data_IF_316950862691
#
_entry.id   IF_316950862691
#
_cell.length_a   1.000
_cell.length_b   1.000
_cell.length_c   1.000
_cell.angle_alpha   90.00
_cell.angle_beta   90.00
_cell.angle_gamma   90.00
#
_symmetry.space_group_name_H-M   'P 1'
#
loop_
_entity.id
_entity.type
_entity.pdbx_description
1 polymer ?
#
# COMPACT_ATOMS: atom_id res chain seq x y z
N UNK A 1 -0.72 10.08 5.86
CA UNK A 1 -0.12 9.16 4.35
C UNK A 1 -1.40 9.10 3.46
N UNK A 2 -0.92 9.51 2.73
CA UNK A 2 -1.85 8.99 1.04
C UNK A 2 -1.81 7.64 1.21
N UNK A 3 -2.66 7.29 0.69
CA UNK A 3 -3.02 5.62 0.75
C UNK A 3 -3.86 5.53 -1.14
N UNK A 4 -3.68 4.33 -1.24
CA UNK A 4 -3.79 3.76 -2.62
C UNK A 4 -5.18 2.31 -2.14
N UNK A 5 -5.57 1.56 -3.40
CA UNK A 5 -6.29 0.43 -3.18
C UNK A 5 -5.60 -0.99 -2.75
N UNK A 6 -5.90 -1.46 -1.92
CA UNK A 6 -4.85 -2.68 -1.60
C UNK A 6 -4.04 -3.71 -2.73
N UNK A 7 -3.37 -4.51 -2.51
CA UNK A 7 -2.73 -5.11 -3.44
C UNK A 7 -3.47 -6.79 -2.69
N UNK A 8 -3.15 -7.91 -3.32
CA UNK A 8 -3.34 -9.22 -3.12
C UNK A 8 -2.96 -9.58 -1.25
N UNK A 9 -1.50 -9.06 -1.29
CA UNK A 9 -1.34 -9.43 -0.24
C UNK A 9 -1.89 -8.35 1.49
N UNK A 10 -2.54 -7.42 0.87
CA UNK A 10 -2.95 -6.21 2.14
C UNK A 10 -5.16 -6.50 2.08
N UNK A 11 -4.83 -6.42 0.65
CA UNK A 11 -6.50 -7.00 0.88
C UNK A 11 -7.04 -8.20 2.04
N UNK A 12 -6.53 -9.29 1.87
CA UNK A 12 -7.25 -10.12 3.02
C UNK A 12 -7.55 -9.19 4.42
N UNK A 13 -6.51 -8.83 4.62
CA UNK A 13 -6.12 -8.03 6.06
C UNK A 13 -6.73 -6.57 6.83
N UNK A 14 -6.75 -5.70 5.19
CA UNK A 14 -7.54 -4.48 5.72
C UNK A 14 -7.90 -4.47 3.84
N UNK A 15 -8.86 -4.89 3.57
CA UNK A 15 -9.75 -4.28 2.12
C UNK A 15 -10.28 -3.14 1.75
N UNK A 16 -10.01 -2.33 2.13
CA UNK A 16 -10.45 -1.05 2.13
C UNK A 16 -9.21 0.40 1.62
N UNK A 17 -7.82 -0.20 2.21
CA UNK A 17 -6.94 0.59 1.56
C UNK A 17 -5.76 0.29 2.22
N UNK A 18 -4.48 0.11 1.43
CA UNK A 18 -2.92 0.25 1.54
C UNK A 18 -2.57 1.70 2.07
N UNK A 19 -1.27 1.75 2.47
CA UNK A 19 -0.30 3.09 2.27
C UNK A 19 0.31 2.87 0.92
N UNK A 20 0.50 4.09 0.18
CA UNK A 20 1.32 4.56 -1.00
C UNK A 20 2.94 4.11 -0.71
N UNK A 21 3.68 3.23 -1.00
CA UNK A 21 4.85 3.12 -0.69
C UNK A 21 5.60 3.14 -2.06
N UNK A 22 6.49 4.14 -2.31
CA UNK A 22 7.38 4.38 -3.18
C UNK A 22 8.51 3.69 -3.12
N UNK A 23 9.41 3.13 -4.62
CA UNK A 23 10.37 2.89 -4.85
C UNK A 23 11.72 3.90 -4.52
N UNK A 24 12.79 3.41 -3.99
CA UNK A 24 13.50 4.74 -3.56
C UNK A 24 14.14 5.43 -5.00
N UNK A 25 13.94 5.06 -6.20
CA UNK A 25 14.44 6.22 -7.31
C UNK A 25 13.12 7.00 -7.18
N UNK A 26 11.64 6.68 -7.18
CA UNK A 26 10.87 7.38 -6.79
C UNK A 26 10.55 8.91 -6.34
N UNK A 27 11.21 8.41 -5.05
CA UNK A 27 11.48 9.98 -4.16
C UNK A 27 11.74 11.37 -4.34
N UNK A 28 12.15 11.27 -5.15
CA UNK A 28 12.69 12.82 -6.17
C UNK A 28 11.18 13.03 -6.98
N UNK A 29 10.47 12.67 -7.68
CA UNK A 29 9.53 12.90 -8.54
C UNK A 29 8.35 12.64 -7.43
N UNK A 30 7.94 12.13 -6.40
CA UNK A 30 7.02 12.33 -5.57
C UNK A 30 7.51 13.87 -4.82
N UNK A 31 8.60 14.20 -4.80
CA UNK A 31 8.58 15.98 -3.59
C UNK A 31 8.56 16.58 -4.51
N UNK A 32 9.10 16.44 -5.93
CA UNK A 32 9.27 17.68 -6.63
C UNK A 32 8.65 17.63 -8.16
N UNK A 33 8.08 16.51 -8.60
CA UNK A 33 7.59 16.27 -9.67
C UNK A 33 6.23 17.19 -10.22
N UNK A 34 5.69 17.07 -11.14
CA UNK A 34 4.31 17.63 -11.44
C UNK A 34 3.36 16.80 -11.17
N UNK A 35 2.04 17.41 -10.79
CA UNK A 35 0.85 16.37 -10.00
C UNK A 35 0.46 14.63 -11.32
N UNK A 36 0.70 15.54 -12.26
CA UNK A 36 0.38 13.89 -13.24
C UNK A 36 1.77 12.86 -12.82
N UNK A 37 2.41 13.06 -12.72
CA UNK A 37 3.67 11.90 -12.50
C UNK A 37 3.58 11.61 -10.72
N UNK A 38 3.03 12.33 -9.96
CA UNK A 38 3.27 12.24 -8.94
C UNK A 38 1.71 11.54 -8.35
N UNK A 39 0.67 11.11 -8.95
CA UNK A 39 -0.70 10.83 -9.03
C UNK A 39 -0.50 9.36 -9.93
N UNK A 40 -0.08 9.30 -10.49
CA UNK A 40 1.26 7.72 -10.90
C UNK A 40 1.48 6.81 -10.41
N UNK A 41 2.53 7.35 -9.27
CA UNK A 41 2.89 6.76 -8.06
C UNK A 41 2.28 6.38 -7.22
N UNK A 42 0.78 6.89 -7.12
CA UNK A 42 -0.26 6.80 -5.55
C UNK A 42 -0.94 5.35 -6.33
N UNK A 43 -0.45 4.30 -6.27
CA UNK A 43 -0.86 2.26 -6.84
C UNK A 43 -0.61 1.85 -5.77
N UNK A 44 -1.12 0.36 -5.73
CA UNK A 44 -0.79 -0.92 -4.76
C UNK A 44 0.79 -0.72 -5.11
N UNK A 45 1.75 -1.48 -4.26
CA UNK A 45 3.30 -1.53 -4.30
C UNK A 45 3.05 -3.23 -4.30
N UNK A 46 4.28 -3.40 -5.02
CA UNK A 46 4.50 -5.26 -5.30
C UNK A 46 3.96 -6.31 -4.41
N UNK A 47 3.47 -6.81 -3.84
CA UNK A 47 3.23 -7.97 -2.73
C UNK A 47 4.32 -8.64 -3.02
N UNK A 48 5.27 -9.02 -3.83
CA UNK A 48 6.19 -10.18 -3.93
C UNK A 48 7.81 -9.43 -3.51
N UNK A 49 7.43 -7.97 -3.16
CA UNK A 49 8.52 -7.22 -2.36
C UNK A 49 8.31 -7.02 -0.83
N UNK A 50 7.04 -7.69 -0.68
CA UNK A 50 6.25 -7.62 0.70
C UNK A 50 6.05 -8.62 1.53
N UNK A 51 6.64 -8.74 3.03
CA UNK A 51 6.30 -9.76 3.91
C UNK A 51 5.28 -9.38 5.36
N UNK A 52 4.40 -9.90 5.20
CA UNK A 52 3.14 -9.38 6.77
C UNK A 52 4.42 -10.67 7.81
N UNK A 53 4.67 -9.38 8.82
CA UNK A 53 5.34 -10.46 9.89
C UNK A 53 3.96 -9.84 11.27
N UNK A 54 3.36 -10.75 12.09
CA UNK A 54 2.49 -10.39 12.75
C UNK A 54 1.23 -11.77 13.35
N UNK A 55 0.70 -11.20 14.01
CA UNK A 55 -0.69 -12.53 14.26
C UNK A 55 -1.39 -12.86 13.06
N UNK A 56 -1.89 -14.57 12.85
CA UNK A 56 -2.21 -14.83 11.78
C UNK A 56 -3.46 -14.37 11.60
N UNK A 57 -3.61 -13.33 10.37
CA UNK A 57 -5.34 -12.53 10.55
C UNK A 57 -6.31 -13.75 9.90
N UNK A 58 -7.70 -13.20 10.11
CA UNK A 58 -7.99 -12.12 10.46
C UNK A 58 -8.17 -11.80 12.12
N UNK A 59 -7.32 -10.91 12.72
CA UNK A 59 -7.31 -10.57 14.02
C UNK A 59 -8.69 -10.08 14.66
N UNK A 60 -9.94 -9.79 13.97
CA UNK A 60 -10.97 -10.01 14.83
C UNK A 60 -11.89 -11.10 13.75
N UNK A 61 -12.37 -11.65 15.01
CA UNK A 61 -13.82 -12.85 14.68
C UNK A 61 -15.12 -12.00 14.45
N UNK A 62 -15.70 -12.46 13.54
CA UNK A 62 -17.00 -11.88 13.23
C UNK A 62 -18.25 -12.06 14.73
N UNK A 63 -18.07 -12.71 15.95
CA UNK A 63 -18.43 -12.75 16.54
C UNK A 63 -18.91 -11.88 18.05
N UNK A 64 -18.10 -10.70 17.68
CA UNK A 64 -18.80 -9.53 18.61
C UNK A 64 -19.41 -8.24 17.92
#
# INVERSE_FOLDING_TARGET
MVTCAPNTLVAPIHPKAMITILEPEDVDTWLRGFYDEIVALQKPYDPARMTVRGPVFPTRRPER
#
